data_IF_533268803222
#
_entry.id   IF_533268803222
#
_cell.length_a   1.000
_cell.length_b   1.000
_cell.length_c   1.000
_cell.angle_alpha   90.00
_cell.angle_beta   90.00
_cell.angle_gamma   90.00
#
_symmetry.space_group_name_H-M   'P 1'
#
loop_
_entity.id
_entity.type
_entity.pdbx_description
1 polymer ?
#
# COMPACT_ATOMS: atom_id res chain seq x y z
N UNK A 1 -50.25 50.97 -6.80
CA UNK A 1 -49.86 49.80 -5.93
C UNK A 1 -49.32 48.79 -6.73
N UNK A 2 -48.81 47.86 -5.91
CA UNK A 2 -48.34 47.20 -5.71
C UNK A 2 -48.24 45.65 -7.42
N UNK A 3 -47.36 45.50 -7.65
CA UNK A 3 -45.84 44.65 -7.03
C UNK A 3 -45.50 43.26 -8.20
N UNK A 4 -44.64 42.86 -8.45
CA UNK A 4 -43.14 42.21 -7.92
C UNK A 4 -42.25 42.02 -8.68
N UNK A 5 -41.29 42.37 -8.46
CA UNK A 5 -39.94 41.33 -9.15
C UNK A 5 -39.99 40.06 -8.92
N UNK A 6 -40.05 38.79 -9.80
CA UNK A 6 -39.31 37.82 -9.15
C UNK A 6 -37.76 37.67 -9.21
N UNK A 7 -37.30 36.99 -8.61
CA UNK A 7 -35.45 36.95 -8.23
C UNK A 7 -35.70 35.30 -8.64
N UNK A 8 -35.72 35.06 -9.53
CA UNK A 8 -35.49 33.41 -9.65
C UNK A 8 -33.67 33.36 -9.05
N UNK A 9 -33.77 32.74 -7.63
CA UNK A 9 -32.95 32.18 -7.02
C UNK A 9 -32.01 31.02 -7.52
N UNK A 10 -31.39 30.74 -8.79
CA UNK A 10 -30.16 29.33 -9.30
C UNK A 10 -29.81 28.70 -7.47
N UNK A 11 -30.25 27.63 -7.21
CA UNK A 11 -29.47 26.51 -6.28
C UNK A 11 -28.64 26.65 -7.12
N UNK A 12 -27.38 26.87 -7.27
CA UNK A 12 -26.28 25.91 -7.72
C UNK A 12 -26.12 24.99 -6.66
N UNK A 13 -26.21 23.27 -6.68
CA UNK A 13 -26.06 22.18 -6.21
C UNK A 13 -24.46 22.20 -6.43
N UNK A 14 -23.40 22.80 -5.68
CA UNK A 14 -22.37 22.44 -5.80
C UNK A 14 -21.62 21.36 -4.92
N UNK A 15 -21.45 20.62 -5.89
CA UNK A 15 -20.48 19.11 -5.29
C UNK A 15 -19.68 19.98 -4.80
N UNK A 16 -19.43 19.95 -3.43
CA UNK A 16 -18.00 19.98 -3.05
C UNK A 16 -17.39 18.93 -3.08
N UNK A 17 -16.34 18.85 -3.84
CA UNK A 17 -15.24 18.27 -4.36
C UNK A 17 -14.83 18.18 -2.97
N UNK A 18 -14.76 16.44 -2.04
CA UNK A 18 -14.32 16.44 -0.90
C UNK A 18 -12.67 16.37 -1.06
N UNK A 19 -12.27 18.01 -0.74
CA UNK A 19 -10.57 17.73 -0.82
C UNK A 19 -10.51 17.41 0.73
N UNK A 20 -10.06 15.80 0.95
CA UNK A 20 -10.24 15.24 2.14
C UNK A 20 -9.24 14.01 1.99
N UNK A 21 -8.95 13.71 0.70
CA UNK A 21 -8.60 12.21 0.42
C UNK A 21 -6.93 12.23 0.65
N UNK A 22 -6.28 11.02 1.00
CA UNK A 22 -4.88 10.74 1.10
C UNK A 22 -4.01 11.13 0.13
N UNK A 23 -2.91 12.27 0.57
CA UNK A 23 -1.65 12.14 -0.33
C UNK A 23 -0.78 11.85 0.47
N UNK A 24 0.44 11.28 -0.37
CA UNK A 24 2.20 10.92 0.37
C UNK A 24 2.87 12.51 0.90
N UNK A 25 3.42 12.26 2.22
CA UNK A 25 4.13 13.52 2.67
C UNK A 25 5.52 12.69 2.35
N UNK A 26 6.17 11.51 2.78
CA UNK A 26 7.33 10.80 2.96
C UNK A 26 6.98 9.26 2.03
N UNK A 27 7.82 9.36 1.18
CA UNK A 27 8.96 10.08 0.49
C UNK A 27 8.57 11.29 -0.16
N UNK A 28 8.98 12.24 -0.09
CA UNK A 28 8.40 13.44 -1.04
C UNK A 28 8.26 13.46 -2.29
N UNK A 29 7.03 13.63 -2.63
CA UNK A 29 6.65 13.49 -4.19
C UNK A 29 7.04 14.22 -5.16
N UNK A 30 7.27 13.97 -6.46
CA UNK A 30 7.39 15.16 -7.37
C UNK A 30 6.82 16.07 -7.61
N UNK A 31 6.83 17.51 -7.89
CA UNK A 31 6.16 18.30 -8.16
C UNK A 31 4.91 18.46 -7.21
N UNK A 32 5.21 18.52 -5.44
CA UNK A 32 4.65 19.09 -4.42
C UNK A 32 3.76 19.91 -4.02
N UNK A 33 4.23 21.19 -5.13
CA UNK A 33 3.48 22.38 -4.76
C UNK A 33 1.76 22.04 -6.12
N UNK A 34 2.11 21.11 -6.75
CA UNK A 34 0.85 21.67 -7.51
C UNK A 34 0.04 19.49 -7.60
N UNK A 35 0.59 18.82 -6.42
CA UNK A 35 -0.32 17.25 -6.36
C UNK A 35 -1.49 17.64 -5.40
N UNK A 36 -2.19 16.97 -6.24
CA UNK A 36 -4.07 17.06 -5.12
C UNK A 36 -4.02 15.70 -4.42
N UNK A 37 -5.30 15.40 -3.60
CA UNK A 37 -5.43 14.05 -2.93
C UNK A 37 -6.48 13.32 -3.39
N UNK A 38 -6.68 14.24 -4.67
CA UNK A 38 -7.78 13.12 -5.80
C UNK A 38 -7.53 11.96 -6.03
N UNK A 39 -8.24 10.51 -6.46
CA UNK A 39 -7.89 9.66 -6.77
C UNK A 39 -7.02 9.80 -8.55
N UNK A 40 -6.42 8.90 -9.11
CA UNK A 40 -6.43 9.17 -10.49
C UNK A 40 -8.03 9.13 -11.02
N UNK A 41 -7.69 9.76 -12.67
CA UNK A 41 -8.62 9.13 -13.29
C UNK A 41 -9.48 8.39 -14.15
N UNK A 42 -10.83 7.68 -13.74
CA UNK A 42 -11.09 6.94 -13.93
C UNK A 42 -10.93 5.88 -15.60
N UNK A 43 -10.57 7.06 -16.37
CA UNK A 43 -10.36 6.94 -17.83
C UNK A 43 -9.05 6.21 -18.09
N UNK A 44 -8.06 6.70 -16.82
CA UNK A 44 -6.55 6.16 -16.67
C UNK A 44 -5.63 7.72 -17.55
N UNK A 45 -6.71 8.43 -18.03
CA UNK A 45 -6.14 9.86 -18.83
C UNK A 45 -4.98 10.59 -17.96
N UNK A 46 -4.55 10.45 -16.63
CA UNK A 46 -3.22 11.35 -15.56
C UNK A 46 -2.61 10.02 -15.54
N UNK A 47 -2.55 8.85 -15.60
CA UNK A 47 -2.06 7.73 -15.45
C UNK A 47 -0.30 7.37 -16.03
N UNK A 48 0.62 7.10 -15.83
CA UNK A 48 1.15 7.31 -14.28
C UNK A 48 1.07 8.16 -13.39
N UNK A 49 0.92 8.24 -12.19
CA UNK A 49 1.88 9.37 -11.52
C UNK A 49 0.86 10.69 -11.71
N UNK A 50 -0.10 10.76 -12.05
CA UNK A 50 -1.18 11.50 -11.81
C UNK A 50 -0.73 12.86 -12.65
N UNK A 51 -0.86 12.95 -13.90
CA UNK A 51 -0.21 13.76 -15.03
C UNK A 51 -0.54 14.88 -14.89
N UNK A 52 0.18 16.02 -14.92
CA UNK A 52 -0.03 17.45 -15.36
C UNK A 52 0.91 18.02 -15.60
N UNK A 53 1.29 19.34 -15.21
CA UNK A 53 2.12 20.15 -16.08
C UNK A 53 3.22 19.94 -15.49
N UNK A 54 3.67 20.07 -14.10
CA UNK A 54 5.56 19.16 -13.60
C UNK A 54 4.96 18.19 -12.55
N UNK A 55 4.49 16.86 -13.27
CA UNK A 55 4.37 15.96 -12.73
C UNK A 55 5.83 15.30 -12.09
N UNK A 56 7.14 15.20 -12.73
CA UNK A 56 8.23 14.66 -12.99
C UNK A 56 9.63 16.26 -12.29
N UNK A 57 8.59 17.24 -12.27
CA UNK A 57 9.29 18.29 -11.30
C UNK A 57 10.25 17.92 -9.79
N UNK A 58 11.41 17.64 -9.77
CA UNK A 58 11.93 16.73 -8.78
C UNK A 58 11.68 18.41 -7.69
N UNK A 59 10.97 18.20 -6.31
CA UNK A 59 10.98 19.20 -5.49
C UNK A 59 12.24 18.93 -4.27
N UNK A 60 12.45 17.44 -4.02
CA UNK A 60 13.71 16.95 -3.34
C UNK A 60 14.23 15.73 -3.71
N UNK A 61 15.16 15.14 -3.86
CA UNK A 61 15.44 13.80 -3.82
C UNK A 61 15.73 12.84 -2.86
N UNK A 62 14.89 12.04 -2.56
CA UNK A 62 14.95 11.58 -1.43
C UNK A 62 15.88 10.17 -1.90
N UNK A 63 16.54 9.59 -0.38
CA UNK A 63 17.67 9.22 -0.90
C UNK A 63 17.49 7.86 0.17
N UNK A 64 17.78 6.40 0.17
CA UNK A 64 17.48 5.51 0.87
C UNK A 64 19.52 4.46 0.45
N UNK A 65 19.41 3.98 1.82
CA UNK A 65 20.33 2.54 1.57
C UNK A 65 19.60 1.63 1.31
N UNK A 66 20.36 0.94 0.86
CA UNK A 66 20.12 -0.69 1.08
C UNK A 66 19.49 -1.17 1.72
N UNK A 67 18.49 -1.44 2.77
CA UNK A 67 18.58 -2.45 3.79
C UNK A 67 17.89 -1.49 4.81
N UNK A 68 17.94 0.02 4.51
CA UNK A 68 17.47 0.91 5.37
C UNK A 68 16.05 1.07 5.52
N UNK A 69 15.60 1.62 6.91
CA UNK A 69 13.71 1.39 7.04
C UNK A 69 13.43 2.93 6.97
N UNK A 70 12.49 2.97 5.25
CA UNK A 70 12.13 4.20 5.36
C UNK A 70 10.82 4.83 5.52
N UNK A 71 10.89 5.97 6.10
CA UNK A 71 8.86 5.87 6.63
C UNK A 71 8.62 6.68 5.28
N UNK A 72 6.80 5.94 5.54
CA UNK A 72 6.04 5.96 4.41
C UNK A 72 4.95 6.59 5.36
N UNK A 73 4.52 7.95 4.75
CA UNK A 73 3.89 8.94 5.82
C UNK A 73 2.44 9.82 4.70
N UNK A 74 1.47 9.75 5.04
CA UNK A 74 0.77 10.86 4.72
C UNK A 74 -0.11 11.96 5.33
N UNK A 75 -0.62 12.72 4.55
CA UNK A 75 -1.96 14.17 5.43
C UNK A 75 -3.33 13.76 4.23
N UNK A 76 -4.14 14.13 4.83
CA UNK A 76 -5.97 13.64 4.61
C UNK A 76 -6.46 13.13 5.66
N UNK A 77 -7.53 13.40 5.38
CA UNK A 77 -8.55 12.42 6.42
C UNK A 77 -10.05 11.19 5.74
N UNK A 78 -10.00 11.15 4.87
CA UNK A 78 -10.57 10.46 3.94
C UNK A 78 -9.90 9.33 3.82
N UNK A 79 -9.66 8.44 4.56
CA UNK A 79 -8.75 7.24 4.46
C UNK A 79 -9.87 5.91 4.22
N UNK A 80 -11.03 5.97 3.99
CA UNK A 80 -11.81 5.41 3.25
C UNK A 80 -11.92 3.70 3.92
N UNK A 81 -11.95 4.21 5.47
CA UNK A 81 -11.83 2.45 6.18
C UNK A 81 -10.42 1.63 5.70
N UNK A 82 -9.45 2.67 5.29
CA UNK A 82 -8.52 1.88 4.33
C UNK A 82 -8.13 1.48 3.30
N UNK A 83 -8.30 -0.18 3.02
CA UNK A 83 -7.64 -0.64 1.83
C UNK A 83 -6.33 -1.39 1.67
N UNK A 84 -5.81 -1.36 0.36
CA UNK A 84 -4.72 -2.22 0.81
C UNK A 84 -3.67 -1.29 -0.59
N UNK A 85 -2.58 -1.24 0.01
CA UNK A 85 -1.01 -0.45 -0.75
C UNK A 85 0.01 -1.43 -1.36
N UNK A 86 0.41 -0.71 -2.26
CA UNK A 86 1.76 -1.40 -2.94
C UNK A 86 3.03 0.08 -2.84
N UNK A 87 3.99 -0.27 -2.75
CA UNK A 87 5.14 0.47 -2.86
C UNK A 87 5.98 0.23 -4.10
N UNK A 88 6.57 0.68 -5.25
CA UNK A 88 6.97 0.32 -6.58
C UNK A 88 7.83 1.22 -6.82
N UNK A 89 8.86 0.32 -7.65
CA UNK A 89 9.81 1.13 -7.90
C UNK A 89 10.02 1.05 -9.46
N UNK A 90 10.93 2.38 -10.47
CA UNK A 90 10.59 1.60 -12.03
C UNK A 90 12.18 3.03 -11.78
N UNK A 91 12.72 2.57 -13.19
CA UNK A 91 14.11 2.68 -13.59
C UNK A 91 13.60 4.15 -14.17
N UNK A 92 12.58 4.69 -14.53
CA UNK A 92 12.07 5.34 -15.60
C UNK A 92 12.06 6.65 -14.68
N UNK A 93 12.36 7.85 -14.61
CA UNK A 93 12.64 9.34 -14.29
C UNK A 93 11.48 9.96 -14.28
N UNK A 94 10.39 9.94 -15.39
CA UNK A 94 9.59 10.34 -16.18
C UNK A 94 8.88 9.33 -16.45
N UNK A 95 7.85 8.13 -16.02
CA UNK A 95 7.18 6.60 -16.03
C UNK A 95 5.72 7.23 -17.29
N UNK A 96 5.61 6.75 -17.99
CA UNK A 96 4.41 6.15 -18.38
C UNK A 96 3.66 4.96 -18.72
N UNK A 97 2.77 5.00 -19.77
CA UNK A 97 1.70 3.76 -19.75
C UNK A 97 2.10 2.25 -19.33
N UNK A 98 3.53 2.46 -20.42
CA UNK A 98 4.54 1.36 -20.44
C UNK A 98 5.76 1.29 -19.63
N UNK A 99 6.00 1.35 -18.82
CA UNK A 99 6.62 1.47 -17.86
C UNK A 99 6.46 0.03 -16.99
N UNK A 100 8.02 -0.42 -16.85
CA UNK A 100 7.57 -1.39 -15.90
C UNK A 100 8.06 -0.80 -14.32
N UNK A 101 7.41 -1.32 -13.44
CA UNK A 101 7.21 -1.14 -12.13
C UNK A 101 7.59 -1.97 -10.83
N UNK A 102 8.25 -2.35 -10.28
CA UNK A 102 8.94 -3.35 -9.41
C UNK A 102 8.48 -3.15 -8.49
N UNK A 103 7.46 -4.27 -7.67
CA UNK A 103 7.10 -3.67 -6.00
C UNK A 103 8.02 -4.47 -5.19
N UNK A 104 8.12 -3.78 -4.30
CA UNK A 104 9.13 -3.68 -3.25
C UNK A 104 8.29 -4.04 -1.89
N UNK A 105 7.15 -3.81 -1.93
CA UNK A 105 6.32 -3.57 -0.60
C UNK A 105 4.78 -3.88 -0.54
N UNK A 106 4.00 -4.61 -0.30
CA UNK A 106 2.59 -5.01 -0.08
C UNK A 106 2.13 -4.72 0.93
N UNK A 107 1.20 -3.71 1.27
CA UNK A 107 0.41 -3.46 2.21
C UNK A 107 -0.88 -4.38 2.07
N UNK A 108 -1.37 -5.26 2.77
CA UNK A 108 -3.10 -5.98 2.55
C UNK A 108 -3.66 -5.82 3.66
N UNK A 109 -4.31 -4.61 3.63
CA UNK A 109 -5.51 -3.95 4.57
C UNK A 109 -4.72 -3.07 5.81
N UNK A 110 -6.03 -1.86 5.88
CA UNK A 110 -5.21 -0.69 6.94
C UNK A 110 -4.49 0.23 5.95
N UNK A 111 -4.12 0.13 5.09
CA UNK A 111 -3.33 0.80 4.30
C UNK A 111 -4.66 2.16 3.67
N UNK A 112 -4.23 3.52 4.10
CA UNK A 112 -3.22 4.44 4.81
C UNK A 112 -3.21 4.43 6.05
N UNK A 113 -4.77 4.37 6.69
CA UNK A 113 -4.89 4.13 8.52
C UNK A 113 -6.07 3.16 8.25
N UNK A 114 -5.58 2.33 9.54
CA UNK A 114 -6.42 1.24 10.12
C UNK A 114 -7.40 1.50 11.10
N UNK A 115 -8.87 2.75 10.12
CA UNK A 115 -10.09 2.88 10.71
C UNK A 115 -10.75 2.30 9.91
N UNK A 116 -12.05 2.48 11.05
CA UNK A 116 -13.61 1.71 10.64
C UNK A 116 -13.98 2.83 9.38
N UNK A 117 -13.56 3.70 8.98
CA UNK A 117 -14.12 5.41 8.14
C UNK A 117 -13.28 6.22 7.90
N UNK A 118 -13.38 7.34 7.82
CA UNK A 118 -12.20 8.47 7.83
C UNK A 118 -11.95 9.44 9.11
N UNK A 119 -10.97 9.87 9.22
CA UNK A 119 -10.30 10.31 9.96
C UNK A 119 -11.03 12.05 10.76
N UNK A 120 -10.67 12.09 11.52
CA UNK A 120 -11.29 13.64 12.04
C UNK A 120 -10.53 14.66 11.45
N UNK A 121 -11.36 15.93 10.76
CA UNK A 121 -10.59 16.99 10.36
C UNK A 121 -10.39 17.26 8.75
N UNK A 122 -9.29 17.75 8.09
CA UNK A 122 -9.52 18.17 6.84
C UNK A 122 -8.25 17.53 5.89
N UNK A 123 -7.94 17.73 4.61
CA UNK A 123 -6.76 17.80 3.48
C UNK A 123 -5.77 17.82 3.89
N UNK A 124 -4.96 18.43 5.44
CA UNK A 124 -3.72 18.83 5.26
C UNK A 124 -3.40 17.99 6.92
N UNK A 125 -4.85 17.11 7.59
CA UNK A 125 -4.00 16.43 8.82
C UNK A 125 -3.21 15.14 8.25
N UNK A 126 -1.97 15.80 9.19
CA UNK A 126 -1.08 13.99 9.23
C UNK A 126 -1.79 12.99 9.92
N UNK A 127 -1.81 11.71 9.15
CA UNK A 127 -2.24 10.21 9.13
C UNK A 127 -1.64 9.86 10.69
N UNK A 128 -2.08 10.00 12.00
CA UNK A 128 -1.30 9.10 12.66
C UNK A 128 -1.06 7.84 12.54
N UNK A 129 -1.43 7.04 11.54
CA UNK A 129 -0.55 5.79 10.92
C UNK A 129 0.48 6.00 10.10
N UNK A 130 1.95 5.79 10.40
CA UNK A 130 2.41 5.42 9.83
C UNK A 130 3.31 4.31 9.34
N UNK A 131 3.92 4.18 8.30
CA UNK A 131 4.50 3.01 7.12
C UNK A 131 5.81 3.09 7.14
N UNK A 132 6.45 2.06 6.79
CA UNK A 132 7.90 1.98 6.56
C UNK A 132 7.36 1.31 5.19
N UNK A 133 9.10 1.73 4.48
CA UNK A 133 9.46 0.67 3.00
C UNK A 133 10.84 0.31 3.58
N UNK A 134 11.53 0.03 3.02
CA UNK A 134 13.08 -0.71 3.24
C UNK A 134 12.87 -1.19 1.22
N UNK A 135 14.32 -0.73 0.80
CA UNK A 135 14.87 -1.06 -0.22
C UNK A 135 15.38 -2.37 -0.26
N UNK A 136 15.01 -3.66 -0.98
CA UNK A 136 15.53 -4.80 -0.45
C UNK A 136 16.94 -4.98 -1.40
N UNK A 137 17.22 -5.95 -0.80
CA UNK A 137 18.45 -6.52 -1.65
C UNK A 137 18.16 -7.26 -3.29
N UNK A 138 18.30 -6.72 -3.44
CA UNK A 138 18.20 -6.87 -5.10
C UNK A 138 17.90 -5.88 -6.00
N UNK A 139 17.93 -4.58 -5.73
CA UNK A 139 17.64 -3.57 -6.67
C UNK A 139 19.26 -3.21 -6.42
N UNK A 140 19.85 -2.36 -7.43
CA UNK A 140 20.21 -1.91 -8.07
C UNK A 140 20.36 -0.47 -7.70
N UNK A 141 22.10 -0.23 -6.98
CA UNK A 141 21.79 1.67 -6.79
C UNK A 141 22.01 2.31 -7.84
N UNK A 142 21.25 3.71 -7.67
CA UNK A 142 21.00 4.51 -8.96
C UNK A 142 19.58 5.11 -8.88
N UNK A 143 18.81 5.55 -9.69
CA UNK A 143 17.62 6.79 -9.51
C UNK A 143 16.46 6.04 -9.84
N UNK A 144 15.81 5.92 -9.57
CA UNK A 144 14.53 5.17 -9.37
C UNK A 144 13.60 6.61 -9.48
N UNK A 145 12.32 6.10 -9.52
CA UNK A 145 11.16 6.89 -8.95
C UNK A 145 10.63 6.15 -8.59
N UNK A 146 9.85 6.01 -6.98
CA UNK A 146 8.93 5.14 -6.37
C UNK A 146 7.42 5.52 -6.74
N UNK A 147 6.68 4.67 -6.72
CA UNK A 147 5.21 4.81 -6.73
C UNK A 147 4.59 4.60 -5.48
N UNK A 148 3.87 5.39 -4.75
CA UNK A 148 2.95 4.78 -4.07
C UNK A 148 1.39 4.58 -4.65
N UNK A 149 0.64 3.11 -4.70
CA UNK A 149 -0.45 3.05 -4.77
C UNK A 149 -1.60 2.66 -3.77
N UNK A 150 -2.69 2.80 -4.05
CA UNK A 150 -4.04 2.63 -2.83
C UNK A 150 -5.25 2.53 -3.36
N UNK A 151 -6.14 1.29 -3.12
CA UNK A 151 -7.27 0.81 -3.84
C UNK A 151 -7.82 0.73 -2.26
N UNK A 152 -9.16 2.08 -2.23
CA UNK A 152 -9.58 1.93 -1.11
C UNK A 152 -10.68 0.89 -1.20
N UNK A 153 -10.79 0.74 0.23
CA UNK A 153 -11.75 -0.58 0.86
C UNK A 153 -13.58 -0.03 0.66
N UNK A 154 -13.62 1.54 1.36
CA UNK A 154 -15.34 2.01 0.88
C UNK A 154 -15.12 3.21 0.23
N UNK A 155 -16.46 3.18 -0.78
CA UNK A 155 -16.59 4.04 -1.50
C UNK A 155 -16.52 4.28 -2.59
N UNK A 156 -16.19 4.69 -3.73
CA UNK A 156 -16.15 4.38 -5.51
C UNK A 156 -14.85 3.58 -5.19
N UNK A 157 -15.15 3.01 -6.47
CA UNK A 157 -13.73 1.85 -6.77
C UNK A 157 -12.58 3.08 -7.45
N UNK A 158 -11.47 3.23 -6.67
CA UNK A 158 -10.76 4.49 -6.94
C UNK A 158 -9.35 3.64 -6.91
N UNK A 159 -8.27 4.25 -7.89
CA UNK A 159 -6.54 3.96 -7.51
C UNK A 159 -6.16 5.07 -7.62
N UNK A 160 -5.67 5.45 -6.02
CA UNK A 160 -4.61 6.50 -5.93
C UNK A 160 -3.50 6.31 -6.23
N UNK A 161 -2.12 7.56 -6.66
CA UNK A 161 -0.89 6.98 -6.84
C UNK A 161 -0.59 8.26 -6.28
N UNK A 162 0.57 8.24 -5.97
CA UNK A 162 1.76 9.11 -5.74
C UNK A 162 3.25 8.86 -6.27
N UNK A 163 3.98 9.79 -6.60
CA UNK A 163 5.15 9.09 -7.01
C UNK A 163 6.21 10.12 -6.92
N UNK A 164 7.45 9.60 -6.02
CA UNK A 164 8.43 10.24 -5.32
C UNK A 164 9.69 9.88 -6.54
N UNK A 165 10.96 10.69 -6.64
CA UNK A 165 12.58 10.47 -6.62
C UNK A 165 12.99 10.30 -5.52
N UNK A 166 13.20 8.85 -6.03
CA UNK A 166 14.63 8.09 -5.39
C UNK A 166 15.90 7.87 -5.64
N UNK A 167 16.55 8.04 -4.76
CA UNK A 167 18.04 7.55 -5.05
C UNK A 167 18.49 6.77 -3.90
N UNK A 168 18.88 5.16 -4.75
CA UNK A 168 19.24 3.76 -4.06
C UNK A 168 20.71 4.37 -3.87
N UNK A 169 21.13 3.96 -2.67
CA UNK A 169 23.02 3.89 -2.44
C UNK A 169 22.64 2.60 -1.96
N UNK A 170 24.48 2.12 -2.09
CA UNK A 170 24.45 1.06 -1.62
C UNK A 170 24.59 0.74 -0.35
N UNK A 171 24.16 -0.48 0.56
CA UNK A 171 23.95 -0.65 1.70
C UNK A 171 25.34 0.01 2.43
N UNK A 172 25.45 0.36 3.34
CA UNK A 172 26.13 1.03 4.41
C UNK A 172 27.10 -0.16 4.73
N UNK A 173 28.34 -0.21 4.55
CA UNK A 173 29.87 -0.63 4.68
C UNK A 173 29.73 -0.75 6.76
N UNK A 174 28.87 -1.81 7.53
CA UNK A 174 29.80 -1.77 8.34
C UNK A 174 30.99 -2.41 8.22
N UNK A 175 32.09 -1.96 8.83
CA UNK A 175 33.68 -2.17 8.55
C UNK A 175 33.93 -3.00 9.49
N UNK A 176 33.72 -4.26 8.58
CA UNK A 176 34.69 -5.25 9.40
C UNK A 176 35.44 -5.81 7.98
N UNK A 177 36.54 -5.67 7.62
CA UNK A 177 37.65 -6.43 6.67
C UNK A 177 37.16 -7.94 6.53
N UNK A 178 36.68 -8.21 5.37
CA UNK A 178 37.53 -8.55 4.45
C UNK A 178 36.39 -8.21 3.23
N UNK A 179 37.32 -7.99 1.93
CA UNK A 179 36.95 -7.85 0.98
C UNK A 179 36.56 -9.44 0.14
N UNK A 180 35.82 -9.64 0.71
CA UNK A 180 35.41 -10.90 0.06
C UNK A 180 33.84 -10.02 -1.40
N UNK A 181 34.69 -9.78 -2.26
CA UNK A 181 33.80 -10.55 -3.54
C UNK A 181 32.59 -11.13 -3.27
N UNK A 182 31.51 -10.78 -2.73
CA UNK A 182 30.41 -11.33 -3.08
C UNK A 182 30.31 -11.03 -4.51
N UNK A 183 31.09 -12.33 -5.10
CA UNK A 183 30.19 -12.59 -6.31
C UNK A 183 28.67 -12.60 -6.13
N UNK A 184 27.44 -11.95 -5.59
CA UNK A 184 26.69 -11.74 -6.07
C UNK A 184 26.47 -12.46 -7.30
N UNK A 185 26.45 -13.54 -7.54
CA UNK A 185 25.39 -14.94 -7.95
C UNK A 185 24.21 -14.27 -7.76
N UNK A 186 23.62 -13.05 -9.25
CA UNK A 186 22.38 -12.41 -8.81
C UNK A 186 21.30 -13.47 -9.31
N UNK A 187 21.03 -13.61 -7.43
CA UNK A 187 19.77 -13.73 -6.94
C UNK A 187 18.62 -12.94 -7.74
N UNK A 188 18.19 -13.55 -8.64
CA UNK A 188 17.29 -12.65 -9.48
C UNK A 188 16.47 -12.41 -8.83
N UNK A 189 16.23 -11.62 -8.18
CA UNK A 189 14.97 -10.66 -7.58
C UNK A 189 14.43 -10.48 -8.38
N UNK A 190 13.45 -11.29 -8.33
CA UNK A 190 12.27 -11.05 -9.34
C UNK A 190 11.27 -10.39 -8.74
N UNK A 191 11.16 -8.99 -9.13
CA UNK A 191 10.06 -8.12 -8.53
C UNK A 191 9.22 -8.25 -9.13
N UNK A 192 7.59 -8.24 -8.62
CA UNK A 192 6.66 -8.76 -9.23
C UNK A 192 6.52 -7.40 -9.80
N UNK A 193 5.16 -7.40 -11.07
CA UNK A 193 4.72 -6.13 -11.49
C UNK A 193 3.90 -5.26 -10.59
N UNK A 194 3.32 -3.78 -10.70
CA UNK A 194 2.35 -3.65 -9.52
C UNK A 194 1.07 -3.96 -10.40
N UNK A 195 0.17 -4.03 -8.99
CA UNK A 195 -1.20 -3.96 -9.93
C UNK A 195 -1.40 -2.62 -10.14
N UNK A 196 -2.52 -3.01 -11.28
CA UNK A 196 -3.21 -1.58 -11.77
C UNK A 196 -4.79 -2.00 -11.34
N UNK A 197 -5.54 -1.60 -11.16
CA UNK A 197 -7.00 -1.81 -11.30
C UNK A 197 -7.62 -0.13 -10.88
N UNK A 198 -9.22 -0.19 -11.49
CA UNK A 198 -10.10 1.10 -10.92
C UNK A 198 -9.68 2.51 -12.39
N UNK A 199 -9.03 2.30 -13.24
CA UNK A 199 -8.61 3.41 -14.45
C UNK A 199 -8.22 2.40 -15.45
N UNK A 200 -7.94 0.78 -15.73
CA UNK A 200 -7.95 0.42 -16.63
C UNK A 200 -8.62 -0.62 -17.14
N UNK A 201 -9.92 -0.82 -16.43
CA UNK A 201 -11.08 -1.41 -17.01
C UNK A 201 -11.20 -2.64 -15.97
N UNK A 202 -10.47 -3.51 -14.85
CA UNK A 202 -10.69 -3.74 -14.03
C UNK A 202 -10.78 -3.30 -12.65
N UNK A 203 -12.38 -3.10 -12.69
CA UNK A 203 -12.79 -3.35 -11.10
C UNK A 203 -12.78 -4.08 -9.72
N UNK A 204 -11.90 -3.43 -8.74
CA UNK A 204 -12.07 -4.15 -7.36
C UNK A 204 -13.18 -3.91 -6.73
N UNK A 205 -13.46 -4.78 -5.92
CA UNK A 205 -14.97 -5.28 -5.28
C UNK A 205 -14.74 -4.37 -3.87
N UNK A 206 -15.90 -3.74 -3.44
CA UNK A 206 -15.96 -2.90 -2.16
C UNK A 206 -16.43 -3.39 -1.12
N UNK A 207 -15.67 -2.79 -0.03
CA UNK A 207 -15.43 -3.55 1.50
C UNK A 207 -14.88 -4.59 1.91
N UNK A 208 -13.95 -4.60 0.87
CA UNK A 208 -12.81 -5.69 1.32
C UNK A 208 -11.69 -5.04 1.25
N UNK A 209 -10.54 -5.44 1.83
CA UNK A 209 -9.24 -5.10 2.15
C UNK A 209 -8.41 -5.73 0.53
N UNK A 210 -8.01 -6.13 -0.34
CA UNK A 210 -7.74 -6.67 -1.59
C UNK A 210 -6.66 -7.31 -1.21
N UNK A 211 -6.48 -9.11 -1.76
CA UNK A 211 -5.04 -9.79 -1.63
C UNK A 211 -4.44 -9.31 -3.13
N UNK A 212 -3.35 -8.56 -3.74
CA UNK A 212 -2.49 -8.77 -4.35
C UNK A 212 -2.25 -9.64 -5.30
N UNK A 213 -2.49 -10.08 -6.64
CA UNK A 213 -2.58 -11.59 -6.81
C UNK A 213 -1.03 -12.00 -6.76
N UNK A 214 0.07 -10.53 -7.58
CA UNK A 214 1.57 -10.87 -6.71
C UNK A 214 1.70 -9.96 -5.54
N UNK A 215 1.85 -10.29 -4.98
CA UNK A 215 2.25 -9.15 -3.31
C UNK A 215 3.99 -8.82 -3.39
N UNK A 216 4.30 -9.58 -4.04
CA UNK A 216 6.23 -9.88 -3.75
C UNK A 216 6.06 -10.92 -2.22
N UNK A 217 7.74 -10.17 -1.80
CA UNK A 217 8.11 -11.47 -0.59
C UNK A 217 8.21 -10.21 0.44
N UNK A 218 7.69 -9.00 0.03
CA UNK A 218 6.92 -8.06 1.72
C UNK A 218 6.23 -7.62 1.70
N UNK A 219 5.26 -8.51 2.87
CA UNK A 219 3.92 -8.60 3.08
C UNK A 219 3.49 -8.12 4.40
N UNK A 220 3.01 -6.37 4.46
CA UNK A 220 2.65 -6.19 5.56
C UNK A 220 0.78 -6.39 6.25
N UNK A 221 0.44 -7.04 7.23
CA UNK A 221 -1.03 -7.09 7.24
C UNK A 221 -1.12 -6.39 8.43
N UNK A 222 -2.09 -4.48 8.38
CA UNK A 222 -2.80 -4.17 9.20
C UNK A 222 -3.65 -3.51 9.43
N UNK A 223 -4.54 -4.33 8.74
CA UNK A 223 -5.85 -3.93 9.10
C UNK A 223 -6.77 -5.03 9.90
N UNK A 224 -7.91 -4.78 9.97
CA UNK A 224 -8.87 -6.20 10.83
C UNK A 224 -8.90 -7.12 9.67
N UNK A 225 -8.95 -8.92 10.49
CA UNK A 225 -8.47 -9.75 9.43
C UNK A 225 -9.96 -10.21 8.83
N UNK A 226 -10.89 -9.36 9.17
CA UNK A 226 -12.14 -10.20 9.14
C UNK A 226 -12.97 -8.98 7.56
N UNK A 227 -11.67 -8.27 7.34
CA UNK A 227 -11.79 -7.25 5.91
C UNK A 227 -11.26 -7.97 5.07
N UNK A 228 -10.23 -8.19 4.91
CA UNK A 228 -9.68 -9.18 4.41
C UNK A 228 -9.52 -9.85 3.03
N UNK A 229 -9.63 -9.87 1.68
CA UNK A 229 -10.44 -10.50 1.12
C UNK A 229 -9.62 -12.48 0.95
N UNK A 230 -10.74 -12.85 0.87
CA UNK A 230 -10.54 -14.52 0.79
C UNK A 230 -9.22 -15.03 0.06
N UNK A 231 -7.91 -15.79 0.63
CA UNK A 231 -7.12 -16.63 -0.20
C UNK A 231 -7.55 -16.74 -1.66
N UNK A 232 -7.24 -16.08 -2.44
CA UNK A 232 -7.27 -16.99 -4.03
C UNK A 232 -8.65 -15.86 -4.66
N UNK A 233 -9.58 -15.11 -3.78
CA UNK A 233 -10.36 -14.49 -4.15
C UNK A 233 -9.41 -13.42 -5.16
N UNK A 234 -10.48 -13.23 -6.47
CA UNK A 234 -9.63 -11.98 -7.59
C UNK A 234 -9.76 -10.66 -7.02
N UNK A 235 -8.43 -10.01 -7.06
CA UNK A 235 -8.61 -8.61 -6.75
C UNK A 235 -9.61 -8.02 -7.51
N UNK A 236 -9.73 -8.07 -9.03
CA UNK A 236 -10.80 -7.15 -9.54
C UNK A 236 -11.30 -7.95 -10.54
N UNK A 237 -12.24 -7.36 -11.42
CA UNK A 237 -12.92 -8.32 -12.54
C UNK A 237 -13.04 -7.31 -13.23
N UNK A 238 -12.96 -7.89 -14.63
CA UNK A 238 -13.01 -6.90 -15.89
C UNK A 238 -12.08 -7.24 -16.59
N UNK A 239 -11.63 -6.57 -17.54
CA UNK A 239 -10.46 -6.64 -18.72
C UNK A 239 -9.09 -5.42 -18.72
N UNK A 240 -8.22 -5.80 -17.97
CA UNK A 240 -7.53 -4.54 -18.18
C UNK A 240 -7.63 -4.49 -20.10
N UNK A 241 -6.79 -2.86 -19.70
CA UNK A 241 -7.06 -2.03 -21.19
C UNK A 241 -5.71 -1.98 -21.46
N UNK A 242 -4.59 -1.30 -20.05
CA UNK A 242 -3.62 -1.45 -20.09
C UNK A 242 -2.95 -1.66 -18.73
N UNK A 243 -1.21 -2.36 -18.37
CA UNK A 243 -0.82 -2.36 -17.05
C UNK A 243 -1.29 -3.24 -16.62
N UNK A 244 -1.62 -4.72 -17.39
CA UNK A 244 -2.25 -5.83 -16.91
C UNK A 244 -1.22 -6.98 -16.18
N UNK A 245 0.35 -6.60 -16.10
CA UNK A 245 1.09 -7.44 -15.60
C UNK A 245 0.72 -8.06 -13.69
N UNK A 246 0.49 -6.92 -13.16
CA UNK A 246 -0.01 -6.98 -12.10
C UNK A 246 -1.20 -7.83 -11.53
N UNK A 247 -1.89 -8.45 -12.62
CA UNK A 247 -3.09 -8.91 -12.37
C UNK A 247 -3.47 -10.54 -12.34
N UNK A 248 -2.33 -10.87 -12.93
CA UNK A 248 -2.09 -12.24 -13.46
C UNK A 248 -2.01 -13.69 -12.16
N UNK A 249 -3.24 -13.58 -11.49
CA UNK A 249 -3.59 -14.81 -11.31
C UNK A 249 -4.12 -16.06 -12.07
N UNK A 250 -2.99 -16.69 -12.42
CA UNK A 250 -3.21 -18.15 -13.36
C UNK A 250 -3.15 -18.30 -14.18
N UNK A 251 -2.32 -19.08 -15.48
CA UNK A 251 -2.40 -19.03 -16.60
C UNK A 251 -3.15 -18.31 -18.35
N UNK A 252 -1.98 -17.67 -18.67
CA UNK A 252 -2.06 -18.00 -20.02
C UNK A 252 -3.01 -16.43 -20.68
N UNK A 253 -1.80 -15.60 -20.73
CA UNK A 253 -2.00 -14.26 -21.76
C UNK A 253 -1.11 -15.48 -23.13
N UNK A 254 -1.87 -15.83 -23.97
CA UNK A 254 -1.56 -16.44 -25.50
C UNK A 254 -1.01 -14.97 -26.10
N UNK A 255 0.17 -14.63 -26.10
CA UNK A 255 0.77 -13.46 -26.31
C UNK A 255 0.82 -13.71 -28.01
N UNK A 256 -0.79 -13.06 -29.23
CA UNK A 256 -0.89 -12.98 -30.47
C UNK A 256 0.86 -12.09 -30.73
N UNK A 257 1.87 -12.43 -30.89
CA UNK A 257 2.97 -11.69 -31.32
C UNK A 257 3.30 -12.14 -32.85
N UNK A 258 2.59 -11.85 -33.65
CA UNK A 258 2.23 -11.73 -35.05
C UNK A 258 3.71 -11.43 -35.37
N UNK A 259 5.04 -12.38 -35.25
CA UNK A 259 5.92 -12.34 -36.10
C UNK A 259 5.94 -13.10 -37.36
N UNK A 260 5.91 -11.99 -38.53
CA UNK A 260 5.86 -13.02 -40.01
C UNK A 260 7.01 -11.72 -40.37
N UNK A 261 8.40 -11.80 -40.59
CA UNK A 261 9.26 -11.35 -41.67
C UNK A 261 9.18 -11.67 -42.41
N UNK A 262 9.60 -11.00 -43.77
CA UNK A 262 10.27 -11.16 -44.96
C UNK A 262 8.42 -11.08 -45.86
N UNK A 263 8.96 -10.61 -46.97
CA UNK A 263 9.76 -9.58 -47.66
C UNK A 263 9.05 -9.11 -48.72
N UNK A 264 9.08 -8.18 -49.56
CA UNK A 264 9.54 -7.57 -50.83
C UNK A 264 8.78 -8.13 -52.19
N UNK A 265 7.48 -7.10 -52.86
CA UNK A 265 7.60 -7.70 -54.30
C UNK A 265 6.56 -6.26 -54.63
N UNK A 266 7.24 -5.48 -55.22
CA UNK A 266 6.74 -4.42 -55.95
C UNK A 266 5.46 -4.46 -57.17
N UNK A 267 4.84 -4.27 -57.48
CA UNK A 267 4.16 -4.12 -58.69
C UNK A 267 3.04 -2.35 -58.76
N UNK A 268 3.07 -1.62 -59.42
CA UNK A 268 2.61 -0.38 -59.46
C UNK A 268 1.15 -0.28 -60.46
N UNK A 269 0.57 0.61 -60.15
CA UNK A 269 -0.65 1.38 -61.23
C UNK A 269 -1.72 0.54 -61.01
N UNK A 270 -2.86 1.82 -61.13
CA UNK A 270 -3.31 3.29 -61.09
C UNK A 270 -4.48 3.52 -61.07
N UNK A 271 -5.15 4.80 -60.80
CA UNK A 271 -6.16 5.42 -61.15
C UNK A 271 -7.83 5.24 -60.31
N UNK A 272 -8.03 6.54 -59.21
CA UNK A 272 -8.45 7.27 -59.03
C UNK A 272 -10.39 7.12 -60.01
N UNK A 273 -10.99 7.28 -58.19
CA UNK A 273 -11.94 8.24 -58.28
C UNK A 273 -12.47 9.05 -56.97
N UNK A 274 -12.18 10.52 -57.05
CA UNK A 274 -13.04 11.44 -56.25
C UNK A 274 -14.65 11.25 -56.15
N UNK A 275 -14.73 11.60 -54.82
CA UNK A 275 -16.03 11.63 -54.72
C UNK A 275 -15.98 12.46 -52.92
N UNK A 276 -16.44 13.95 -52.84
CA UNK A 276 -16.48 14.76 -51.45
C UNK A 276 -17.88 14.95 -51.28
N UNK A 277 -18.29 14.72 -49.63
CA UNK A 277 -19.00 15.46 -49.51
C UNK A 277 -19.38 15.38 -47.93
N UNK A 278 -19.26 15.99 -46.90
CA UNK A 278 -19.72 16.33 -45.74
C UNK A 278 -20.50 17.73 -45.62
N UNK A 279 -20.96 17.91 -44.22
CA UNK A 279 -21.77 16.80 -43.27
C UNK A 279 -23.24 16.97 -42.89
N UNK A 280 -23.97 15.95 -42.36
CA UNK A 280 -25.11 16.35 -41.98
C UNK A 280 -25.29 15.97 -39.98
N UNK A 281 -25.49 16.87 -39.57
CA UNK A 281 -26.14 16.71 -37.98
C UNK A 281 -27.24 15.90 -38.02
N UNK A 282 -27.02 14.86 -36.79
CA UNK A 282 -27.89 14.44 -36.92
C UNK A 282 -27.95 14.42 -35.34
N UNK A 283 -29.10 15.27 -34.31
CA UNK A 283 -29.44 15.23 -32.70
C UNK A 283 -30.34 13.99 -32.61
N UNK A 284 -29.72 13.26 -31.40
CA UNK A 284 -30.37 12.28 -30.69
C UNK A 284 -31.21 13.19 -29.36
N UNK A 285 -32.54 12.92 -28.98
CA UNK A 285 -33.51 12.83 -28.58
C UNK A 285 -33.56 11.78 -27.35
N UNK A 286 -33.34 12.06 -26.17
CA UNK A 286 -33.18 11.14 -25.05
C UNK A 286 -34.71 11.27 -24.67
N UNK A 287 -35.55 10.41 -23.99
CA UNK A 287 -37.02 10.31 -23.52
C UNK A 287 -37.31 10.90 -21.63
N UNK A 288 -37.99 11.22 -21.83
CA UNK A 288 -38.20 12.33 -20.27
C UNK A 288 -38.85 11.19 -18.97
N UNK A 289 -38.30 11.41 -18.16
CA UNK A 289 -39.20 10.31 -17.30
C UNK A 289 -39.68 11.43 -15.61
N UNK A 290 -41.33 11.21 -15.65
CA UNK A 290 -41.72 12.56 -15.07
C UNK A 290 -41.58 11.99 -13.64
N UNK A 291 -41.30 13.53 -12.70
CA UNK A 291 -41.21 13.37 -11.39
C UNK A 291 -42.81 14.25 -10.77
N UNK A 292 -43.12 13.53 -9.80
CA UNK A 292 -44.35 13.92 -9.11
C UNK A 292 -43.75 14.86 -7.64
N UNK A 293 -44.56 15.70 -7.27
CA UNK A 293 -44.56 16.16 -5.88
C UNK A 293 -45.37 15.60 -4.84
N UNK A 294 -45.46 15.78 -3.39
CA UNK A 294 -46.27 15.63 -2.68
C UNK A 294 -45.93 16.60 -1.60
N UNK A 295 -47.05 17.09 -1.01
CA UNK A 295 -47.52 18.29 -0.22
C UNK A 295 -46.90 18.31 1.00
N UNK A 296 -46.62 19.52 1.32
CA UNK A 296 -46.64 20.11 2.74
C UNK A 296 -47.98 20.22 3.42
N UNK A 297 -47.88 20.51 5.28
CA UNK A 297 -48.86 20.64 5.68
C UNK A 297 -48.57 21.32 6.63
N UNK A 298 -48.77 22.56 7.14
CA UNK A 298 -49.24 23.27 8.58
C UNK A 298 -48.65 23.12 9.91
N UNK A 299 -49.27 24.36 10.31
CA UNK A 299 -48.32 25.32 11.78
C UNK A 299 -49.27 25.30 12.82
N UNK A 300 -48.40 25.27 13.91
CA UNK A 300 -49.17 25.77 15.59
C UNK A 300 -47.47 25.48 16.40
N UNK A 301 -47.15 26.27 17.15
CA UNK A 301 -48.20 28.02 17.58
C UNK A 301 -47.82 27.92 19.11
N UNK A 302 -46.83 29.10 19.54
CA UNK A 302 -47.02 29.89 20.79
C UNK A 302 -46.15 29.09 22.13
N UNK A 303 -45.88 29.38 22.93
CA UNK A 303 -45.42 31.16 23.22
C UNK A 303 -44.38 30.94 24.75
N UNK A 304 -43.54 32.37 24.93
CA UNK A 304 -43.49 32.50 26.62
C UNK A 304 -41.97 31.79 27.33
N UNK A 305 -41.42 32.86 27.96
CA UNK A 305 -41.07 32.92 29.31
C UNK A 305 -39.91 33.04 29.75
N UNK A 306 -39.08 33.82 29.96
CA UNK A 306 -37.98 34.90 31.13
C UNK A 306 -37.71 33.66 31.86
N UNK A 307 -36.50 33.55 32.34
CA UNK A 307 -36.08 34.36 33.80
C UNK A 307 -34.39 33.48 34.15
N UNK A 308 -33.77 33.93 34.21
CA UNK A 308 -32.15 34.33 35.01
C UNK A 308 -31.98 33.27 36.08
N UNK A 309 -30.47 32.59 36.55
CA UNK A 309 -29.89 31.82 37.10
C UNK A 309 -28.32 31.66 37.10
N UNK A 310 -27.62 32.50 38.10
CA UNK A 310 -26.52 32.34 38.82
C UNK A 310 -26.25 31.05 39.47
N UNK A 311 -24.90 30.33 38.92
CA UNK A 311 -24.50 29.23 40.33
C UNK A 311 -23.16 29.06 39.94
N UNK A 312 -22.10 30.09 40.74
CA UNK A 312 -20.81 29.28 40.73
C UNK A 312 -20.55 27.82 41.45
N UNK A 313 -19.61 27.17 41.25
CA UNK A 313 -18.70 26.71 42.50
C UNK A 313 -17.52 25.75 41.39
N UNK A 314 -16.56 25.73 42.31
CA UNK A 314 -15.47 25.04 41.37
C UNK A 314 -15.23 23.54 42.47
N UNK A 315 -14.73 22.69 42.05
CA UNK A 315 -12.88 22.59 42.41
C UNK A 315 -12.16 21.14 42.31
N UNK A 316 -11.48 21.42 41.40
CA UNK A 316 -10.11 20.24 41.50
C UNK A 316 -10.22 19.01 41.57
N UNK A 317 -8.96 18.74 40.07
CA UNK A 317 -8.52 17.53 40.06
C UNK A 317 -7.57 17.10 40.71
N UNK A 318 -6.79 15.76 41.06
CA UNK A 318 -5.55 15.27 40.67
C UNK A 318 -5.32 14.22 39.74
N UNK A 319 -4.23 14.21 38.91
CA UNK A 319 -3.35 12.84 38.36
C UNK A 319 -1.97 13.34 39.24
N UNK A 320 -0.86 11.96 38.60
CA UNK A 320 -0.50 10.48 38.56
C UNK A 320 -0.03 9.93 39.69
N UNK A 321 0.17 8.83 39.31
CA UNK A 321 1.33 7.77 39.78
C UNK A 321 1.98 6.70 38.77
N UNK A 322 3.22 6.78 38.76
CA UNK A 322 4.18 6.31 37.72
C UNK A 322 5.15 5.11 37.87
N UNK A 323 5.32 4.14 37.30
CA UNK A 323 6.46 3.48 37.47
C UNK A 323 5.92 1.52 37.48
N UNK A 324 7.32 0.63 36.79
CA UNK A 324 8.63 1.10 36.43
C UNK A 324 9.24 -0.09 35.52
N UNK A 325 9.45 -0.10 34.35
CA UNK A 325 10.43 -1.34 33.76
C UNK A 325 11.39 -1.79 34.57
N UNK A 326 11.54 -3.51 34.25
CA UNK A 326 12.93 -4.06 34.98
C UNK A 326 13.37 -4.93 33.72
N UNK A 327 14.98 -5.12 33.25
CA UNK A 327 15.27 -5.99 32.91
C UNK A 327 16.32 -6.68 33.88
N UNK A 328 16.75 -7.88 34.02
CA UNK A 328 18.17 -8.35 33.82
C UNK A 328 17.75 -9.89 33.29
N UNK A 329 19.07 -10.51 33.29
CA UNK A 329 19.33 -11.52 32.61
C UNK A 329 19.49 -12.69 33.23
N UNK A 330 18.75 -13.96 33.50
CA UNK A 330 19.73 -15.24 33.77
C UNK A 330 18.65 -16.25 33.10
N UNK A 331 19.34 -17.64 32.25
CA UNK A 331 18.69 -18.67 31.93
C UNK A 331 17.49 -18.98 32.37
N UNK A 332 16.16 -19.52 31.90
CA UNK A 332 15.55 -19.22 32.55
C UNK A 332 14.96 -21.14 32.06
N UNK A 333 14.90 -22.27 33.64
CA UNK A 333 15.00 -23.44 33.43
C UNK A 333 13.45 -23.56 32.92
N UNK A 334 13.64 -25.34 33.35
CA UNK A 334 11.91 -26.00 32.59
C UNK A 334 10.87 -25.26 33.48
N UNK A 335 10.10 -25.02 33.44
CA UNK A 335 8.89 -24.55 34.88
C UNK A 335 7.78 -25.50 34.36
N UNK A 336 7.37 -25.97 35.44
CA UNK A 336 6.56 -27.32 35.70
C UNK A 336 4.70 -26.68 36.49
N UNK A 337 3.79 -27.09 36.06
CA UNK A 337 2.76 -26.76 36.87
C UNK A 337 1.87 -25.64 36.68
N UNK A 338 1.26 -24.95 37.12
CA UNK A 338 -0.02 -23.74 36.49
C UNK A 338 0.94 -22.59 36.44
N UNK A 339 0.18 -22.39 35.13
CA UNK A 339 0.58 -20.74 34.54
C UNK A 339 -0.35 -19.52 34.48
N UNK A 340 0.29 -18.47 34.87
CA UNK A 340 -1.39 -17.57 35.23
C UNK A 340 -1.60 -16.72 33.70
N UNK A 341 -0.48 -16.61 32.94
CA UNK A 341 -0.92 -15.88 31.83
C UNK A 341 -1.27 -16.89 30.60
N UNK A 342 -2.72 -16.70 29.94
CA UNK A 342 -2.32 -18.12 29.11
C UNK A 342 -1.90 -17.91 27.25
N UNK A 343 -1.09 -18.90 27.15
CA UNK A 343 -0.58 -18.89 25.73
C UNK A 343 1.11 -17.88 26.24
N UNK A 344 1.35 -17.57 26.79
CA UNK A 344 2.86 -16.84 27.43
C UNK A 344 3.62 -18.21 26.89
N UNK A 345 5.19 -17.47 26.61
CA UNK A 345 5.82 -18.80 26.13
C UNK A 345 7.41 -18.81 26.94
N UNK A 346 7.86 -19.55 27.26
CA UNK A 346 9.14 -19.76 28.26
C UNK A 346 10.20 -20.64 27.29
N UNK A 347 11.48 -19.57 26.84
CA UNK A 347 12.06 -20.36 26.16
C UNK A 347 13.49 -20.55 27.43
N UNK A 348 14.00 -21.48 27.23
CA UNK A 348 14.56 -22.37 28.09
C UNK A 348 16.09 -22.55 27.04
N UNK A 349 16.91 -21.63 28.02
CA UNK A 349 18.35 -22.05 27.83
C UNK A 349 18.53 -21.69 26.09
N UNK A 350 17.72 -20.72 25.27
CA UNK A 350 17.74 -20.98 24.08
C UNK A 350 17.88 -22.17 22.96
N UNK A 351 17.25 -23.69 23.58
CA UNK A 351 17.21 -24.50 22.68
C UNK A 351 15.86 -25.21 22.64
N UNK A 352 15.26 -25.14 23.77
CA UNK A 352 14.07 -25.55 24.12
C UNK A 352 12.99 -24.49 24.29
N UNK A 353 11.75 -24.93 24.24
CA UNK A 353 10.42 -23.85 24.76
C UNK A 353 9.45 -24.48 25.26
N UNK A 354 8.46 -23.56 26.10
CA UNK A 354 7.34 -24.38 26.52
C UNK A 354 6.31 -22.99 26.45
N UNK A 355 5.06 -23.40 26.53
CA UNK A 355 4.16 -22.61 26.16
C UNK A 355 2.47 -22.59 27.33
N UNK A 356 1.96 -21.97 27.79
CA UNK A 356 1.00 -21.68 28.76
C UNK A 356 -0.03 -22.40 28.32
N UNK A 357 -0.92 -23.27 28.54
CA UNK A 357 -2.28 -23.61 27.76
C UNK A 357 -2.84 -24.54 28.87
N UNK A 358 -4.11 -23.77 28.66
CA UNK A 358 -4.94 -24.48 29.71
C UNK A 358 -4.27 -23.97 30.95
N UNK A 359 -3.77 -22.94 31.54
CA UNK A 359 -3.55 -22.76 32.90
C UNK A 359 -2.16 -23.71 32.94
N UNK A 360 -1.62 -24.46 32.61
CA UNK A 360 -0.44 -25.33 32.99
C UNK A 360 0.62 -25.13 31.52
N UNK A 361 2.04 -25.03 32.44
CA UNK A 361 3.04 -25.66 31.25
C UNK A 361 3.15 -26.54 30.50
N UNK A 362 3.28 -26.40 29.16
CA UNK A 362 3.60 -27.76 28.45
C UNK A 362 5.04 -28.26 28.78
N UNK A 363 4.93 -29.42 28.25
CA UNK A 363 6.29 -30.18 28.39
C UNK A 363 7.25 -29.44 27.38
N UNK A 364 8.56 -29.17 27.46
CA UNK A 364 9.81 -28.12 27.10
C UNK A 364 9.94 -29.53 25.61
N UNK A 365 9.61 -28.42 24.67
CA UNK A 365 9.99 -28.89 23.29
C UNK A 365 11.01 -28.27 22.41
N UNK A 366 11.82 -28.54 21.66
CA UNK A 366 13.19 -27.88 21.41
C UNK A 366 12.46 -27.47 19.98
N UNK A 367 13.67 -26.33 20.13
CA UNK A 367 13.17 -25.05 19.06
C UNK A 367 14.11 -26.11 17.61
N UNK A 368 13.90 -25.64 16.28
CA UNK A 368 13.95 -25.76 15.25
C UNK A 368 15.59 -26.81 15.00
N UNK A 369 16.42 -27.51 14.34
CA UNK A 369 17.56 -27.56 14.18
C UNK A 369 18.38 -26.22 13.07
N UNK A 370 19.35 -25.71 14.26
CA UNK A 370 19.84 -24.59 13.45
C UNK A 370 19.06 -22.93 14.29
N UNK A 371 18.51 -23.30 14.81
CA UNK A 371 17.87 -21.84 15.25
C UNK A 371 17.78 -22.33 17.08
N UNK A 372 17.40 -21.09 17.36
CA UNK A 372 17.65 -20.25 18.93
C UNK A 372 16.50 -19.60 19.39
N UNK A 373 15.84 -19.94 20.39
CA UNK A 373 14.97 -18.91 20.93
C UNK A 373 15.93 -18.00 21.81
N UNK A 374 15.02 -16.81 22.31
CA UNK A 374 15.67 -15.77 23.34
C UNK A 374 15.24 -16.63 24.86
N UNK A 375 16.40 -16.89 25.68
CA UNK A 375 15.95 -17.31 26.91
C UNK A 375 14.81 -16.55 27.70
N UNK A 376 14.10 -17.08 28.44
CA UNK A 376 13.08 -16.22 29.05
C UNK A 376 11.22 -16.26 28.88
N UNK A 377 10.65 -15.81 29.72
CA UNK A 377 9.26 -15.89 29.85
C UNK A 377 8.70 -14.65 28.62
N UNK A 378 7.88 -14.75 28.02
CA UNK A 378 7.59 -13.90 27.06
C UNK A 378 6.35 -13.78 26.36
N UNK A 379 5.28 -13.07 25.90
CA UNK A 379 4.05 -13.17 24.95
C UNK A 379 4.70 -13.48 23.92
N UNK A 380 5.83 -13.36 23.00
CA UNK A 380 5.99 -14.14 21.79
C UNK A 380 7.25 -14.70 21.66
N UNK A 381 6.92 -15.96 20.97
CA UNK A 381 8.79 -16.65 21.51
C UNK A 381 9.67 -16.36 20.21
N UNK A 382 10.55 -15.14 20.38
CA UNK A 382 11.62 -14.64 19.51
C UNK A 382 12.61 -15.80 18.71
N UNK A 383 12.57 -16.58 17.75
CA UNK A 383 13.43 -17.34 17.07
C UNK A 383 14.60 -16.26 16.53
N UNK A 384 15.73 -17.10 16.48
CA UNK A 384 16.79 -16.84 15.58
C UNK A 384 17.64 -17.71 15.15
N UNK A 385 18.40 -17.75 13.63
CA UNK A 385 19.43 -18.95 13.39
C UNK A 385 20.25 -18.82 13.86
N UNK A 386 20.73 -19.98 14.62
CA UNK A 386 22.08 -20.19 15.22
C UNK A 386 23.45 -19.81 14.32
N UNK A 387 24.42 -18.74 14.25
CA UNK A 387 25.52 -18.58 13.75
C UNK A 387 26.51 -19.86 14.36
N UNK A 388 26.26 -20.97 13.08
CA UNK A 388 27.63 -21.82 12.74
C UNK A 388 28.78 -20.93 12.89
N UNK A 389 29.75 -20.89 13.24
CA UNK A 389 31.25 -20.76 12.44
C UNK A 389 31.32 -21.65 11.58
N UNK A 390 32.07 -21.66 10.62
CA UNK A 390 32.47 -22.12 9.76
C UNK A 390 33.80 -23.19 10.37
N UNK A 391 33.61 -24.15 10.64
CA UNK A 391 34.13 -25.33 10.96
C UNK A 391 35.18 -25.80 9.52
N UNK A 392 36.41 -25.57 9.64
CA UNK A 392 37.84 -25.67 8.84
C UNK A 392 37.35 -26.94 8.29
N UNK A 393 37.13 -26.90 6.61
CA UNK A 393 36.72 -28.02 6.06
C UNK A 393 38.27 -27.91 5.42
N UNK A 394 39.29 -28.36 5.80
CA UNK A 394 40.68 -28.53 5.22
C UNK A 394 41.40 -30.00 5.71
N UNK A 395 40.60 -31.38 5.97
CA UNK A 395 40.96 -32.03 5.52
C UNK A 395 40.03 -33.23 4.51
N UNK A 396 40.54 -33.33 2.97
CA UNK A 396 39.69 -33.88 1.97
C UNK A 396 40.41 -33.91 0.83
N UNK A 397 40.92 -32.65 0.59
CA UNK A 397 41.61 -32.72 -1.02
C UNK A 397 42.79 -33.06 -1.06
N UNK A 398 43.71 -33.47 -0.25
CA UNK A 398 45.12 -33.91 -0.38
C UNK A 398 45.23 -35.58 -1.02
N UNK A 399 44.33 -36.36 -1.45
CA UNK A 399 44.63 -37.94 -1.83
C UNK A 399 43.72 -38.41 -3.12
N UNK A 400 43.86 -37.36 -3.93
CA UNK A 400 43.66 -37.68 -6.00
C UNK A 400 44.56 -37.32 -6.60
N UNK A 401 45.83 -37.37 -6.18
CA UNK A 401 47.39 -37.50 -6.95
C UNK A 401 48.26 -38.67 -6.31
N UNK A 402 47.82 -39.49 -6.39
CA UNK A 402 48.61 -40.87 -6.62
C UNK A 402 48.01 -42.10 -6.66
N UNK A 403 48.51 -42.63 -7.77
CA UNK A 403 48.03 -43.89 -8.91
C UNK A 403 47.65 -43.40 -10.09
N UNK A 404 47.40 -44.03 -11.02
CA UNK A 404 47.03 -43.81 -12.16
C UNK A 404 48.00 -43.48 -13.33
#
# INVERSE_FOLDING_TARGET
MFSKSILAAAALLGISAVEAHMIMTEPIPYGKDTLNNSPLAADGSDFPCKLRSNTYEVTEWNTAQIGESMPLTFEGSATHGGGSCQVSLTTDLQPTKDSEWMVIKSIEGGCPANVDGNLSGGASMADPTKFNYTIPDGISPGKYTLAWTWFNRIGNREMYMNCAPLEVQSASSKRSDVEEKRDVEKRSSTFPPMFVANVNGCTTSEGVDIRFPQPGDDIQYNGEPSNLASAGAAACTGTPTFAAAGDSSTGSYSGSGSSSGSGSGSASSSAAAVVTSAPAANTYTAPAVANTPAPSSGSSGSSSGSDSGSGSNSVSSPQPSSSSSASSSASSGALSGSCSVEGEWNCINGSSFQRCANGQWTPAQNVAAGTQCTAGQSSNLAISAIKLKPRTVREGRARRHAHG
#
